data_IF_218335143150
#
_entry.id   IF_218335143150
#
_cell.length_a   1.000
_cell.length_b   1.000
_cell.length_c   1.000
_cell.angle_alpha   90.00
_cell.angle_beta   90.00
_cell.angle_gamma   90.00
#
_symmetry.space_group_name_H-M   'P 1'
#
loop_
_entity.id
_entity.type
_entity.pdbx_description
1 polymer ?
#
# COMPACT_ATOMS: atom_id res chain seq x y z
N UNK A 1 21.12 -39.70 -4.11
CA UNK A 1 20.46 -38.51 -4.57
C UNK A 1 19.41 -38.52 -3.38
N UNK A 2 19.37 -37.66 -2.57
CA UNK A 2 18.21 -36.95 -1.18
C UNK A 2 17.62 -35.37 -2.08
N UNK A 3 16.34 -35.13 -2.18
CA UNK A 3 15.91 -34.00 -2.19
C UNK A 3 15.98 -34.06 -0.91
N UNK A 4 15.99 -32.63 -0.56
CA UNK A 4 15.85 -31.70 0.57
C UNK A 4 14.24 -31.31 -0.30
N UNK A 5 13.09 -30.93 0.27
CA UNK A 5 12.60 -30.76 0.37
C UNK A 5 12.36 -28.96 1.12
N UNK A 6 12.76 -28.16 0.92
CA UNK A 6 12.54 -26.80 1.78
C UNK A 6 11.17 -26.68 2.22
N UNK A 7 11.36 -26.80 3.28
CA UNK A 7 10.20 -26.36 4.63
C UNK A 7 8.98 -24.93 3.95
N UNK A 8 8.57 -24.86 2.47
CA UNK A 8 7.85 -23.99 1.99
C UNK A 8 6.32 -23.66 2.67
N UNK A 9 6.36 -22.38 3.08
CA UNK A 9 4.70 -22.30 3.71
C UNK A 9 3.86 -21.81 2.50
N UNK A 10 3.42 -22.71 1.84
CA UNK A 10 2.05 -22.15 1.44
C UNK A 10 1.30 -21.59 1.82
N UNK A 11 0.15 -20.41 1.11
CA UNK A 11 -0.53 -19.84 1.37
C UNK A 11 -1.68 -20.48 0.61
N UNK A 12 -3.20 -20.72 1.27
CA UNK A 12 -4.37 -21.22 1.17
C UNK A 12 -5.22 -20.58 0.74
N UNK A 13 -6.07 -20.12 -0.37
CA UNK A 13 -7.08 -19.43 -0.44
C UNK A 13 -8.33 -19.57 0.07
N UNK A 14 -9.14 -19.05 0.78
CA UNK A 14 -10.20 -18.93 1.21
C UNK A 14 -11.25 -17.78 0.50
N UNK A 15 -12.11 -18.18 -0.04
CA UNK A 15 -12.41 -17.50 -0.84
C UNK A 15 -13.98 -17.03 -0.15
N UNK A 16 -14.16 -15.56 0.28
CA UNK A 16 -15.43 -15.16 0.80
C UNK A 16 -16.36 -14.24 -0.73
N UNK A 17 -17.21 -14.72 -1.03
CA UNK A 17 -17.95 -14.07 -2.05
C UNK A 17 -19.05 -12.71 -1.18
N UNK A 18 -18.44 -11.45 -1.65
CA UNK A 18 -19.84 -10.74 -1.14
C UNK A 18 -21.27 -10.87 -2.02
N UNK A 19 -21.96 -11.08 -1.10
CA UNK A 19 -23.67 -11.58 -1.56
C UNK A 19 -23.44 -10.27 -2.73
N UNK A 20 -24.23 -10.15 -3.69
CA UNK A 20 -24.80 -9.20 -4.74
C UNK A 20 -25.87 -8.26 -3.79
N UNK A 21 -25.83 -6.71 -3.37
CA UNK A 21 -26.72 -6.36 -3.20
C UNK A 21 -27.75 -5.66 -3.87
N UNK A 22 -28.82 -5.91 -4.55
CA UNK A 22 -29.99 -6.08 -5.66
C UNK A 22 -30.36 -4.46 -5.47
N UNK A 23 -29.72 -3.58 -6.08
CA UNK A 23 -30.05 -1.80 -6.26
C UNK A 23 -31.02 -2.23 -7.59
N UNK A 24 -31.95 -2.53 -7.05
CA UNK A 24 -33.10 -1.87 -7.90
C UNK A 24 -33.55 0.02 -7.63
N UNK A 25 -33.15 0.60 -7.90
CA UNK A 25 -33.78 2.14 -8.24
C UNK A 25 -33.20 2.50 -9.34
N UNK A 26 -34.16 2.71 -10.42
CA UNK A 26 -34.25 3.67 -11.30
C UNK A 26 -34.59 5.14 -11.57
N UNK A 27 -33.36 5.73 -11.60
CA UNK A 27 -33.35 7.09 -12.44
C UNK A 27 -32.20 8.08 -12.46
N UNK A 28 -32.54 8.28 -13.48
CA UNK A 28 -32.15 8.94 -14.47
C UNK A 28 -31.30 10.36 -14.31
N UNK A 29 -29.68 9.84 -14.50
CA UNK A 29 -28.66 10.61 -14.50
C UNK A 29 -27.71 10.76 -15.51
N UNK A 30 -28.19 11.30 -16.82
CA UNK A 30 -26.97 11.39 -17.90
C UNK A 30 -25.73 11.52 -17.21
N UNK A 31 -24.94 10.85 -18.20
CA UNK A 31 -23.66 10.46 -18.45
C UNK A 31 -22.72 11.86 -18.39
N UNK A 32 -22.14 11.83 -17.84
CA UNK A 32 -21.37 13.02 -17.44
C UNK A 32 -19.50 11.84 -17.70
N UNK A 33 -19.49 11.02 -18.24
CA UNK A 33 -18.29 10.39 -18.33
C UNK A 33 -17.91 10.38 -19.76
N UNK A 34 -16.92 11.57 -19.88
CA UNK A 34 -16.44 11.69 -21.63
C UNK A 34 -14.88 10.65 -21.05
N UNK A 35 -14.91 9.56 -22.50
CA UNK A 35 -13.92 8.92 -22.54
C UNK A 35 -12.83 7.61 -21.50
N UNK A 36 -13.53 6.98 -21.19
CA UNK A 36 -12.69 5.46 -20.70
C UNK A 36 -11.52 5.28 -20.91
N UNK A 37 -10.94 5.55 -21.69
CA UNK A 37 -9.74 5.06 -22.55
C UNK A 37 -8.58 5.56 -21.91
N UNK A 38 -8.48 6.84 -20.98
CA UNK A 38 -7.34 7.46 -19.96
C UNK A 38 -7.29 7.09 -18.64
N UNK A 39 -8.52 6.83 -18.09
CA UNK A 39 -8.66 6.24 -16.42
C UNK A 39 -7.60 4.86 -16.17
N UNK A 40 -7.89 4.20 -16.89
CA UNK A 40 -7.01 3.05 -16.95
C UNK A 40 -5.41 2.84 -16.65
N UNK A 41 -4.85 3.87 -17.14
CA UNK A 41 -3.48 4.10 -16.46
C UNK A 41 -3.37 4.50 -15.59
N UNK A 42 -4.12 4.95 -14.39
CA UNK A 42 -4.54 5.63 -12.67
C UNK A 42 -4.70 4.30 -12.04
N UNK A 43 -3.58 3.65 -11.83
CA UNK A 43 -3.84 2.71 -11.43
C UNK A 43 -4.03 2.37 -9.65
N UNK A 44 -5.32 2.33 -8.89
CA UNK A 44 -5.56 2.45 -7.81
C UNK A 44 -4.55 1.64 -6.88
N UNK A 45 -3.57 2.19 -6.01
CA UNK A 45 -2.72 1.34 -5.05
C UNK A 45 -2.59 1.38 -3.62
N UNK A 46 -2.77 0.12 -3.15
CA UNK A 46 -2.52 0.32 -1.75
C UNK A 46 -4.16 0.75 -1.31
N UNK A 47 -5.17 -0.40 -1.91
CA UNK A 47 -5.84 0.15 -1.24
C UNK A 47 -6.55 -1.17 -0.10
N UNK A 48 -6.13 -2.04 0.30
CA UNK A 48 -6.26 -2.70 0.84
C UNK A 48 -5.62 -2.91 2.15
N UNK A 49 -6.27 -2.98 3.49
CA UNK A 49 -4.64 -2.16 4.56
C UNK A 49 -5.29 -3.71 5.68
N UNK A 50 -4.57 -4.46 6.39
CA UNK A 50 -4.71 -5.50 7.15
C UNK A 50 -4.61 -4.74 8.59
N UNK A 51 -5.66 -4.96 9.87
CA UNK A 51 -4.52 -4.45 10.76
C UNK A 51 -4.91 -5.54 11.70
N UNK A 52 -5.56 -6.66 11.43
CA UNK A 52 -5.09 -8.00 12.30
C UNK A 52 -4.98 -9.13 11.20
N UNK A 53 -5.06 -9.91 11.57
CA UNK A 53 -5.56 -11.52 11.17
C UNK A 53 -7.21 -11.17 10.36
N UNK A 54 -7.96 -10.44 11.11
CA UNK A 54 -9.50 -10.68 10.98
C UNK A 54 -9.98 -9.83 10.52
N UNK A 55 -9.16 -8.69 10.73
CA UNK A 55 -9.70 -7.12 10.48
C UNK A 55 -8.83 -6.65 9.17
N UNK A 56 -9.86 -5.90 8.00
CA UNK A 56 -9.09 -5.41 6.66
C UNK A 56 -9.65 -4.05 6.58
N UNK A 57 -9.04 -3.23 6.13
CA UNK A 57 -9.62 -2.05 5.36
C UNK A 57 -9.63 -1.94 4.52
N UNK A 58 -10.40 -1.73 3.22
CA UNK A 58 -10.33 -2.09 1.81
C UNK A 58 -11.74 -0.55 1.42
N UNK A 59 -11.01 0.05 0.04
CA UNK A 59 -11.96 0.24 -0.78
C UNK A 59 -12.91 0.06 -1.41
N UNK A 60 -14.46 0.10 -0.96
CA UNK A 60 -15.71 -0.03 -2.00
C UNK A 60 -16.21 0.99 -2.97
N UNK A 61 -16.40 1.19 -3.88
CA UNK A 61 -16.55 2.46 -4.84
C UNK A 61 -16.28 4.05 -3.70
N UNK A 62 -17.32 4.57 -3.17
CA UNK A 62 -16.80 5.76 -2.12
C UNK A 62 -17.00 5.36 -0.91
N UNK A 63 -16.50 4.70 -0.12
CA UNK A 63 -16.64 4.14 0.91
C UNK A 63 -15.59 3.33 1.44
N UNK A 64 -14.56 3.79 2.40
CA UNK A 64 -13.51 2.45 3.49
C UNK A 64 -14.47 2.09 4.09
N UNK A 65 -14.34 0.60 4.28
CA UNK A 65 -14.91 -0.75 4.27
C UNK A 65 -14.29 -1.46 5.57
N UNK A 66 -14.94 -1.53 6.93
CA UNK A 66 -13.73 -2.54 7.50
C UNK A 66 -14.93 -4.02 7.52
N UNK A 67 -13.73 -4.79 7.17
CA UNK A 67 -14.74 -6.37 6.96
C UNK A 67 -13.58 -7.05 8.24
N UNK A 68 -13.81 -7.96 8.83
CA UNK A 68 -13.98 -8.59 9.97
C UNK A 68 -14.28 -10.14 9.28
N UNK A 69 -13.22 -11.16 9.23
CA UNK A 69 -13.70 -12.52 8.87
C UNK A 69 -13.93 -13.23 9.92
N UNK A 70 -13.56 -13.11 11.19
CA UNK A 70 -14.33 -13.42 12.50
C UNK A 70 -15.78 -13.26 12.84
N UNK A 71 -16.66 -12.15 12.89
CA UNK A 71 -17.75 -11.63 12.49
C UNK A 71 -18.82 -11.80 11.24
N UNK A 72 -18.07 -12.17 10.21
CA UNK A 72 -18.37 -12.01 8.96
C UNK A 72 -19.40 -10.35 8.84
N UNK A 73 -18.89 -9.46 9.50
CA UNK A 73 -19.41 -8.24 9.22
C UNK A 73 -18.93 -7.25 8.43
N UNK A 74 -19.49 -6.23 7.54
CA UNK A 74 -18.92 -5.45 6.85
C UNK A 74 -19.80 -3.48 7.29
N UNK A 75 -18.30 -3.05 7.82
CA UNK A 75 -19.05 -1.89 8.33
C UNK A 75 -18.33 -0.62 7.84
N UNK A 76 -18.79 0.36 7.48
CA UNK A 76 -18.66 1.27 6.60
C UNK A 76 -18.29 2.40 7.61
N UNK A 77 -16.84 2.44 7.29
CA UNK A 77 -16.27 3.69 8.25
C UNK A 77 -15.87 5.04 7.66
N UNK A 78 -15.92 5.44 6.37
CA UNK A 78 -15.92 6.78 6.08
C UNK A 78 -16.73 6.42 4.67
N UNK A 79 -17.33 7.04 4.17
CA UNK A 79 -17.92 7.79 2.85
C UNK A 79 -17.65 8.93 2.04
N UNK A 80 -16.95 9.10 1.06
CA UNK A 80 -16.04 10.24 0.62
C UNK A 80 -17.08 10.67 -0.45
N UNK A 81 -18.17 10.21 -0.64
CA UNK A 81 -19.17 10.02 -2.09
C UNK A 81 -19.58 11.83 -1.90
N UNK A 82 -20.06 11.95 -0.35
CA UNK A 82 -21.01 13.43 -0.39
C UNK A 82 -19.67 14.19 0.42
N UNK A 83 -20.50 15.58 1.07
CA UNK A 83 -19.26 16.31 2.01
C UNK A 83 -19.04 15.80 3.21
N UNK A 84 -17.70 16.35 3.16
CA UNK A 84 -16.77 15.31 3.92
C UNK A 84 -15.71 16.43 5.00
N UNK A 85 -16.23 17.20 5.70
CA UNK A 85 -15.02 18.39 6.44
C UNK A 85 -15.16 17.51 8.27
N UNK A 86 -13.58 18.14 8.77
CA UNK A 86 -13.34 18.03 9.55
C UNK A 86 -14.23 18.46 10.45
N UNK A 87 -14.42 17.56 12.10
CA UNK A 87 -14.66 18.09 13.40
C UNK A 87 -14.22 18.59 13.97
N UNK A 88 -12.71 18.31 14.04
CA UNK A 88 -11.66 18.99 14.80
C UNK A 88 -11.26 20.59 14.05
N UNK A 89 -10.82 21.23 15.00
CA UNK A 89 -9.46 22.65 13.93
C UNK A 89 -8.29 22.04 14.48
N UNK A 90 -7.80 21.94 13.59
CA UNK A 90 -5.93 21.74 13.86
C UNK A 90 -4.81 22.74 12.73
N UNK A 91 -4.17 23.23 12.79
CA UNK A 91 -3.38 23.48 11.76
C UNK A 91 -3.38 23.11 10.61
N UNK A 92 -3.46 23.72 9.15
CA UNK A 92 -3.68 23.68 8.46
C UNK A 92 -4.39 22.42 7.60
N UNK A 93 -6.02 22.80 8.77
CA UNK A 93 -7.14 21.74 7.82
C UNK A 93 -7.95 23.01 7.28
N UNK A 94 -8.13 21.76 6.29
CA UNK A 94 -9.32 22.70 5.75
C UNK A 94 -10.74 22.71 5.98
N UNK A 95 -11.22 23.57 6.67
CA UNK A 95 -12.45 23.60 7.45
C UNK A 95 -13.86 23.07 6.37
N UNK A 96 -13.75 23.61 5.50
CA UNK A 96 -14.92 23.40 4.38
C UNK A 96 -15.06 22.26 4.08
N UNK A 97 -13.57 21.29 3.70
CA UNK A 97 -13.64 19.86 3.73
C UNK A 97 -13.61 19.74 2.32
N UNK A 98 -14.54 18.79 1.75
CA UNK A 98 -14.45 18.21 0.32
C UNK A 98 -15.44 17.54 0.07
N UNK A 99 -16.47 18.21 -0.79
CA UNK A 99 -17.52 17.71 -1.62
C UNK A 99 -17.70 16.08 -1.83
N UNK A 100 -16.75 16.33 -2.51
CA UNK A 100 -16.44 14.69 -3.14
C UNK A 100 -14.92 14.50 -3.35
N UNK A 101 -14.44 13.22 -3.35
CA UNK A 101 -13.36 12.58 -3.50
C UNK A 101 -13.71 11.30 -4.04
N UNK A 102 -12.53 11.35 -4.84
CA UNK A 102 -12.14 9.69 -5.29
C UNK A 102 -10.53 9.60 -4.76
N UNK A 103 -10.92 8.69 -3.79
CA UNK A 103 -9.74 8.11 -2.96
C UNK A 103 -8.70 7.60 -4.04
N UNK A 104 -7.04 7.39 -3.87
CA UNK A 104 -6.10 6.91 -4.84
C UNK A 104 -4.82 5.95 -3.60
N UNK A 105 -5.24 6.06 -2.83
CA UNK A 105 -4.63 5.31 -1.86
C UNK A 105 -4.90 5.40 -0.20
N UNK A 106 -4.87 4.44 0.80
CA UNK A 106 -5.04 4.55 2.16
C UNK A 106 -4.31 3.73 3.12
N UNK A 107 -4.05 3.97 3.64
CA UNK A 107 -3.30 3.45 5.18
C UNK A 107 -3.87 3.71 6.54
N UNK A 108 -3.25 2.49 7.07
CA UNK A 108 -4.54 2.28 8.41
C UNK A 108 -2.99 1.39 9.94
N UNK A 109 -3.22 2.70 10.35
CA UNK A 109 -2.00 1.76 11.92
C UNK A 109 -2.48 2.45 13.10
N UNK A 110 -2.66 1.52 13.65
CA UNK A 110 -3.12 1.50 15.05
C UNK A 110 -5.04 2.05 15.07
N UNK A 111 -5.07 3.10 15.83
CA UNK A 111 -6.65 3.25 15.14
C UNK A 111 -6.82 4.63 14.34
N UNK A 112 -6.11 4.68 13.34
CA UNK A 112 -5.58 5.64 12.66
C UNK A 112 -6.22 5.31 11.26
N UNK A 113 -7.15 6.08 10.35
CA UNK A 113 -6.87 5.51 9.01
C UNK A 113 -7.04 7.32 8.11
N UNK A 114 -5.56 6.90 7.17
CA UNK A 114 -5.68 8.06 6.45
C UNK A 114 -6.06 7.97 4.55
N UNK A 115 -6.28 8.29 4.29
CA UNK A 115 -6.96 8.45 2.89
C UNK A 115 -6.68 9.89 1.78
N UNK A 116 -5.70 9.43 0.86
CA UNK A 116 -4.91 10.17 -0.12
C UNK A 116 -6.04 10.58 -1.09
N UNK A 117 -6.56 11.70 -2.29
CA UNK A 117 -7.12 11.50 -3.19
C UNK A 117 -6.55 12.06 -4.63
N UNK A 118 -7.12 12.09 -5.44
CA UNK A 118 -6.71 12.45 -6.85
C UNK A 118 -6.42 13.89 -7.12
N UNK A 119 -6.64 14.42 -6.47
CA UNK A 119 -6.59 16.19 -6.38
C UNK A 119 -5.77 16.72 -5.37
N UNK A 120 -5.14 16.08 -4.61
CA UNK A 120 -4.32 16.13 -3.36
C UNK A 120 -5.14 15.91 -2.01
N UNK A 121 -6.48 15.71 -1.95
CA UNK A 121 -7.03 15.43 -1.23
C UNK A 121 -6.29 14.61 0.18
N UNK A 122 -6.99 14.91 1.62
CA UNK A 122 -5.69 13.85 2.39
C UNK A 122 -7.21 14.29 3.13
N UNK A 123 -7.24 13.16 3.87
CA UNK A 123 -8.66 12.42 4.73
C UNK A 123 -8.41 12.12 5.63
N UNK A 124 -8.22 12.43 7.09
CA UNK A 124 -7.79 11.72 8.59
C UNK A 124 -8.60 11.12 8.96
N UNK A 125 -8.77 9.88 9.82
CA UNK A 125 -10.12 9.86 10.45
C UNK A 125 -9.25 8.76 11.78
N UNK A 126 -9.54 9.24 12.86
CA UNK A 126 -9.55 8.16 14.26
C UNK A 126 -11.02 7.21 13.93
N UNK A 127 -10.17 5.34 14.25
CA UNK A 127 -11.47 4.77 14.18
C UNK A 127 -12.38 4.29 15.22
N UNK A 128 -11.72 4.80 16.38
CA UNK A 128 -12.71 4.63 17.34
C UNK A 128 -13.37 5.99 17.82
N UNK A 129 -13.32 6.89 16.82
CA UNK A 129 -14.47 8.40 17.09
C UNK A 129 -15.24 8.83 16.25
N UNK A 130 -16.13 8.89 16.12
CA UNK A 130 -17.45 9.33 14.95
C UNK A 130 -16.73 10.51 14.08
N UNK A 131 -16.72 10.62 12.77
CA UNK A 131 -16.27 11.61 11.60
C UNK A 131 -15.18 11.84 11.39
N UNK A 132 -14.37 12.66 10.86
CA UNK A 132 -13.13 12.99 10.54
C UNK A 132 -12.65 13.90 11.55
N UNK A 133 -11.18 13.67 11.68
CA UNK A 133 -10.52 14.55 12.79
C UNK A 133 -9.74 15.78 11.73
N UNK A 134 -9.25 15.07 10.64
CA UNK A 134 -8.53 16.43 9.76
C UNK A 134 -8.42 15.78 8.18
N UNK A 135 -9.22 17.17 7.63
CA UNK A 135 -8.67 17.42 5.94
C UNK A 135 -7.69 18.31 5.76
N UNK A 136 -6.92 18.22 4.94
CA UNK A 136 -6.54 19.00 4.15
C UNK A 136 -6.08 18.71 2.23
N UNK A 137 -5.73 19.85 1.81
CA UNK A 137 -5.49 19.86 0.12
C UNK A 137 -3.54 19.68 0.66
N UNK A 138 -3.33 18.40 -0.27
CA UNK A 138 -1.44 18.60 -0.23
C UNK A 138 -0.85 19.44 -0.94
N UNK A 139 -1.72 20.03 -2.35
CA UNK A 139 -1.49 20.76 -3.37
C UNK A 139 -2.42 21.38 -4.02
N UNK A 140 -2.25 22.36 -4.97
CA UNK A 140 -3.22 22.59 -5.67
C UNK A 140 -2.61 23.05 -7.19
N UNK A 141 -1.80 21.93 -7.23
CA UNK A 141 -1.15 21.96 -8.81
C UNK A 141 -2.74 20.76 -9.76
N UNK A 142 -2.62 20.56 -11.05
CA UNK A 142 -3.71 20.18 -11.90
C UNK A 142 -3.20 18.57 -11.74
N UNK A 143 -1.69 18.34 -11.39
CA UNK A 143 -1.42 16.82 -11.44
C UNK A 143 -0.91 17.16 -9.74
N UNK A 144 -2.14 16.89 -8.69
CA UNK A 144 -1.85 16.48 -7.38
C UNK A 144 -2.20 15.20 -6.89
N UNK A 145 -2.09 14.36 -7.55
CA UNK A 145 -2.58 12.76 -7.11
C UNK A 145 -1.53 12.45 -5.80
N UNK A 146 -2.67 11.99 -4.91
CA UNK A 146 -1.70 11.49 -3.48
C UNK A 146 -1.43 9.89 -4.09
N UNK A 147 -0.26 9.57 -4.28
CA UNK A 147 0.21 8.75 -4.99
C UNK A 147 0.57 7.12 -3.56
N UNK A 148 1.10 7.32 -2.47
CA UNK A 148 1.23 6.74 -1.13
C UNK A 148 1.20 7.45 0.09
N UNK A 149 0.70 7.02 0.54
CA UNK A 149 1.07 7.08 2.25
C UNK A 149 1.55 6.03 2.81
N UNK A 150 2.44 6.05 4.06
CA UNK A 150 2.94 5.72 5.14
C UNK A 150 2.79 6.35 6.32
N UNK A 151 2.47 5.17 7.43
CA UNK A 151 2.38 6.24 8.74
C UNK A 151 3.18 4.73 9.75
N UNK A 152 4.68 5.73 10.27
CA UNK A 152 5.20 5.31 10.53
C UNK A 152 5.52 6.11 11.85
N UNK A 153 6.60 5.28 13.05
CA UNK A 153 7.26 5.44 13.78
C UNK A 153 8.49 6.41 14.03
N UNK A 154 8.29 8.01 14.23
CA UNK A 154 9.89 8.52 14.29
C UNK A 154 11.39 8.00 14.74
N UNK A 155 12.33 8.31 14.87
CA UNK A 155 13.64 7.51 15.50
C UNK A 155 13.17 8.03 17.21
N UNK A 156 12.13 8.95 17.27
CA UNK A 156 12.10 9.36 18.64
C UNK A 156 10.50 8.57 19.24
N UNK A 157 10.03 8.01 18.39
CA UNK A 157 8.75 6.76 18.93
C UNK A 157 7.50 7.92 18.68
N UNK A 158 7.78 9.15 18.02
CA UNK A 158 5.95 9.97 18.02
C UNK A 158 6.05 9.47 16.40
N UNK A 159 4.29 9.34 16.51
CA UNK A 159 3.56 8.37 15.15
C UNK A 159 3.61 9.71 13.96
N UNK A 160 4.00 9.79 12.97
CA UNK A 160 4.26 10.26 11.33
C UNK A 160 3.10 9.65 10.39
N UNK A 161 2.95 10.33 9.83
CA UNK A 161 2.89 10.16 8.17
C UNK A 161 3.08 10.85 6.82
N UNK A 162 3.68 9.79 6.45
CA UNK A 162 4.36 10.67 4.82
C UNK A 162 3.77 10.19 3.66
N UNK A 163 3.33 11.11 2.91
CA UNK A 163 2.98 11.53 2.09
C UNK A 163 3.36 11.71 0.49
N UNK A 164 3.43 11.03 -0.42
CA UNK A 164 4.44 10.81 -1.53
C UNK A 164 2.89 11.46 -3.16
N UNK A 165 3.65 12.60 -3.52
CA UNK A 165 2.37 13.22 -4.53
C UNK A 165 3.06 13.41 -5.96
N UNK A 166 2.15 13.39 -6.87
CA UNK A 166 2.56 13.56 -8.65
C UNK A 166 3.03 14.86 -8.63
N UNK A 167 3.38 15.74 -7.59
CA UNK A 167 3.53 17.20 -7.96
C UNK A 167 5.02 17.36 -7.48
N UNK A 168 5.70 16.37 -7.44
CA UNK A 168 7.09 16.00 -6.84
C UNK A 168 7.82 16.08 -5.68
N UNK A 169 6.85 15.92 -4.99
CA UNK A 169 7.15 16.52 -3.44
C UNK A 169 6.35 14.87 -2.41
N UNK A 170 7.31 14.92 -1.31
CA UNK A 170 6.98 14.30 -0.31
C UNK A 170 7.00 14.88 1.16
N UNK A 171 5.89 15.08 1.63
CA UNK A 171 5.54 15.72 2.94
C UNK A 171 4.93 14.54 4.08
N UNK A 172 5.79 14.91 5.47
CA UNK A 172 6.00 14.49 6.62
C UNK A 172 5.31 15.37 7.89
N UNK A 173 3.92 14.33 8.33
CA UNK A 173 2.51 15.22 8.90
C UNK A 173 3.44 14.35 10.34
N UNK A 174 2.95 15.14 11.15
CA UNK A 174 2.74 15.15 12.65
C UNK A 174 1.51 14.78 13.04
N UNK A 175 0.90 13.31 13.32
CA UNK A 175 -0.18 13.60 13.84
C UNK A 175 -0.90 13.51 15.32
N UNK A 176 0.19 13.92 16.22
CA UNK A 176 -0.49 14.79 17.09
C UNK A 176 -1.40 16.73 17.27
N UNK A 177 -0.86 17.04 15.85
CA UNK A 177 -1.38 18.31 15.43
C UNK A 177 -1.82 18.11 14.23
N UNK A 178 -1.50 17.04 13.49
CA UNK A 178 -1.94 17.20 12.13
C UNK A 178 -1.15 18.60 11.12
N UNK A 179 0.44 18.42 11.68
CA UNK A 179 0.90 19.56 11.05
C UNK A 179 1.74 19.43 10.02
N UNK A 180 2.30 19.86 9.15
CA UNK A 180 3.36 19.26 8.33
C UNK A 180 4.56 19.87 8.78
N UNK A 181 5.10 18.81 9.14
CA UNK A 181 6.15 18.43 9.40
C UNK A 181 7.50 18.94 8.56
N UNK A 182 7.77 18.60 7.54
CA UNK A 182 8.77 18.00 6.33
C UNK A 182 8.09 18.79 5.11
N UNK A 183 9.12 19.40 4.32
CA UNK A 183 8.63 19.21 2.91
C UNK A 183 9.73 19.10 2.16
N UNK A 184 9.88 17.59 1.24
CA UNK A 184 11.16 17.52 0.27
C UNK A 184 10.45 17.38 -1.26
N UNK A 185 11.45 18.05 -1.74
CA UNK A 185 10.78 18.57 -3.20
C UNK A 185 12.05 17.50 -4.12
N UNK A 186 11.48 17.04 -5.30
CA UNK A 186 12.30 16.26 -6.10
C UNK A 186 12.23 16.91 -7.17
N UNK A 187 12.56 16.26 -8.29
CA UNK A 187 13.22 16.62 -9.65
C UNK A 187 11.91 15.78 -10.47
N UNK A 188 11.34 14.89 -10.12
CA UNK A 188 9.94 14.22 -10.89
C UNK A 188 8.71 13.75 -9.63
N UNK A 189 7.92 13.27 -10.19
CA UNK A 189 6.80 12.90 -9.67
C UNK A 189 7.21 11.43 -8.93
N UNK A 190 6.61 11.95 -7.62
CA UNK A 190 7.12 10.91 -6.55
C UNK A 190 5.96 9.24 -6.62
N UNK A 191 5.97 8.26 -6.61
CA UNK A 191 5.16 7.05 -6.47
C UNK A 191 4.99 6.75 -5.13
N UNK A 192 6.00 6.39 -4.67
CA UNK A 192 6.06 5.76 -3.55
C UNK A 192 7.53 6.33 -2.50
N UNK A 193 7.08 6.22 -1.70
CA UNK A 193 8.06 6.78 -0.46
C UNK A 193 7.92 5.58 0.97
N UNK A 194 9.31 4.75 1.30
CA UNK A 194 9.12 3.92 2.20
C UNK A 194 10.29 4.33 3.16
N UNK A 195 9.95 4.24 4.26
CA UNK A 195 10.36 4.96 5.56
C UNK A 195 11.17 3.29 6.58
N UNK A 196 12.31 3.76 6.68
CA UNK A 196 13.21 2.58 7.27
C UNK A 196 12.66 2.26 8.67
N UNK A 197 12.97 0.83 8.84
CA UNK A 197 12.33 0.64 10.80
C UNK A 197 12.69 1.40 11.87
N UNK A 198 14.14 1.74 11.16
CA UNK A 198 14.85 3.00 12.44
C UNK A 198 14.11 4.66 12.46
N UNK A 199 13.70 4.81 11.40
CA UNK A 199 13.01 6.02 11.08
C UNK A 199 13.91 6.82 10.23
N UNK A 200 15.33 7.02 10.04
CA UNK A 200 16.25 7.64 9.74
C UNK A 200 16.33 7.91 8.19
N UNK A 201 16.04 6.79 7.07
CA UNK A 201 16.15 6.84 5.90
C UNK A 201 14.53 6.59 4.82
N UNK A 202 14.85 7.28 4.23
CA UNK A 202 13.79 6.92 3.18
C UNK A 202 13.73 6.59 2.10
N UNK A 203 13.81 5.84 1.56
CA UNK A 203 13.41 4.72 0.05
C UNK A 203 12.31 5.98 -0.76
N UNK A 204 12.94 7.13 -1.78
CA UNK A 204 12.26 7.39 -2.73
C UNK A 204 12.14 6.98 -3.93
N UNK A 205 10.43 6.86 -5.01
CA UNK A 205 10.97 6.07 -6.29
C UNK A 205 9.73 7.09 -6.71
N UNK A 206 9.58 6.88 -8.00
CA UNK A 206 8.82 7.76 -8.81
C UNK A 206 9.30 7.78 -10.22
N UNK A 207 9.07 8.56 -10.95
CA UNK A 207 8.98 8.93 -12.67
C UNK A 207 10.61 8.83 -12.96
N UNK A 208 11.32 8.19 -12.57
CA UNK A 208 13.03 8.01 -12.81
C UNK A 208 13.43 6.79 -12.30
N UNK A 209 13.84 6.02 -13.35
CA UNK A 209 14.90 4.86 -13.32
C UNK A 209 15.63 4.77 -12.01
N UNK A 210 16.16 5.89 -11.63
CA UNK A 210 16.89 6.01 -10.34
C UNK A 210 15.81 6.40 -9.28
N UNK A 211 15.81 5.40 -8.48
CA UNK A 211 15.32 5.71 -7.34
C UNK A 211 16.35 6.32 -5.89
N UNK A 212 15.83 6.64 -5.16
CA UNK A 212 16.86 7.67 -4.07
C UNK A 212 16.68 7.10 -3.09
N UNK A 213 17.63 6.41 -2.25
CA UNK A 213 18.39 6.91 -0.59
C UNK A 213 18.27 8.17 -0.13
N UNK A 214 17.60 9.06 1.04
CA UNK A 214 17.40 10.09 1.47
C UNK A 214 17.28 9.94 2.61
N UNK A 215 18.19 10.55 3.44
CA UNK A 215 18.13 11.23 4.94
C UNK A 215 16.58 11.59 5.36
N UNK A 216 16.13 11.07 6.24
CA UNK A 216 15.05 11.46 6.66
C UNK A 216 14.48 12.57 7.72
N UNK A 217 15.64 13.17 8.04
CA UNK A 217 15.76 14.47 8.58
C UNK A 217 15.80 15.63 7.65
N UNK A 218 16.74 15.69 7.25
CA UNK A 218 17.66 16.63 6.23
C UNK A 218 16.99 16.70 4.77
N UNK A 219 16.43 15.38 4.63
CA UNK A 219 16.04 15.70 2.92
C UNK A 219 17.55 15.20 2.25
N UNK A 220 18.57 15.08 2.39
CA UNK A 220 19.56 15.16 1.42
C UNK A 220 19.97 13.42 1.13
N UNK A 221 19.84 13.76 -0.58
CA UNK A 221 20.40 12.20 -0.71
C UNK A 221 21.55 11.74 -0.22
N UNK A 222 21.40 10.46 0.17
CA UNK A 222 22.01 9.35 0.72
C UNK A 222 22.75 8.82 -0.21
N UNK A 223 22.50 8.17 -1.53
CA UNK A 223 22.73 7.58 -2.36
C UNK A 223 21.97 7.34 -3.70
N UNK A 224 22.05 7.03 -4.95
CA UNK A 224 21.27 6.85 -6.09
C UNK A 224 21.25 5.32 -5.83
N UNK A 225 19.92 4.75 -6.56
CA UNK A 225 19.91 3.57 -6.75
C UNK A 225 19.59 3.14 -8.14
N UNK A 226 20.64 2.78 -8.31
CA UNK A 226 21.06 2.65 -10.18
C UNK A 226 20.55 1.14 -10.55
N UNK A 227 19.93 0.48 -11.56
CA UNK A 227 19.36 -0.70 -12.51
C UNK A 227 18.45 -0.62 -12.88
N UNK A 228 17.27 -0.14 -12.49
CA UNK A 228 15.96 -0.44 -13.23
C UNK A 228 16.48 1.16 -14.23
N UNK A 229 15.35 0.36 -15.66
CA UNK A 229 15.41 1.14 -16.48
C UNK A 229 13.93 1.97 -16.95
N UNK A 230 13.43 1.84 -16.11
CA UNK A 230 11.82 2.38 -16.08
C UNK A 230 11.59 3.35 -14.70
N UNK A 231 10.27 4.03 -14.88
CA UNK A 231 9.58 4.50 -13.41
C UNK A 231 9.46 3.29 -12.47
N UNK A 232 9.54 3.68 -11.31
CA UNK A 232 8.96 2.37 -10.28
C UNK A 232 8.31 2.84 -9.35
N UNK A 233 7.06 2.41 -8.96
CA UNK A 233 6.48 2.19 -8.08
C UNK A 233 6.11 2.08 -6.42
N UNK A 234 6.81 1.09 -6.45
CA UNK A 234 6.68 0.74 -5.22
C UNK A 234 8.29 0.27 -4.35
N UNK A 235 8.48 0.47 -3.29
CA UNK A 235 9.26 0.32 -2.42
C UNK A 235 8.99 0.07 -0.77
N UNK A 236 9.45 -1.07 -0.01
CA UNK A 236 9.52 -2.16 1.04
C UNK A 236 11.26 -2.12 1.51
N UNK A 237 10.73 -1.95 3.05
CA UNK A 237 12.20 -1.97 3.72
C UNK A 237 11.74 -3.74 4.54
N UNK A 238 12.67 -4.26 4.16
CA UNK A 238 12.94 -5.83 5.29
C UNK A 238 12.83 -5.14 6.87
N UNK A 239 12.18 -6.04 7.49
CA UNK A 239 11.38 -5.54 9.02
C UNK A 239 13.42 -5.29 9.95
N UNK A 240 13.97 -5.81 9.76
CA UNK A 240 15.21 -6.04 10.21
C UNK A 240 15.89 -4.38 9.51
N UNK A 241 16.40 -3.77 8.68
CA UNK A 241 16.32 -2.13 8.25
C UNK A 241 17.94 -2.61 7.07
N UNK A 242 17.95 -3.91 7.52
CA UNK A 242 19.56 -4.09 6.55
C UNK A 242 19.21 -4.05 4.51
N UNK A 243 18.49 -4.44 4.29
CA UNK A 243 17.72 -4.47 3.17
C UNK A 243 16.46 -4.22 2.69
N UNK A 244 16.17 -3.77 1.47
CA UNK A 244 14.89 -3.18 1.03
C UNK A 244 14.98 -3.75 -0.36
N UNK A 245 13.39 -3.62 -1.07
CA UNK A 245 13.05 -3.51 -2.33
C UNK A 245 12.67 -2.15 -3.16
N UNK A 246 12.88 -2.63 -4.66
CA UNK A 246 12.41 -1.52 -5.56
C UNK A 246 11.01 -2.43 -6.57
N UNK A 247 9.83 -1.49 -6.73
CA UNK A 247 9.44 -2.68 -7.94
C UNK A 247 9.01 -1.40 -8.99
N UNK A 248 9.03 -2.21 -10.57
CA UNK A 248 9.38 -1.12 -11.30
C UNK A 248 8.96 -1.09 -12.65
N UNK A 249 8.52 -0.44 -13.47
CA UNK A 249 8.03 -0.80 -14.55
C UNK A 249 8.31 -1.84 -15.59
N UNK A 250 9.77 -2.16 -15.86
CA UNK A 250 10.69 -2.46 -15.79
C UNK A 250 10.14 -4.28 -16.07
N UNK A 251 9.17 -4.18 -14.95
CA UNK A 251 8.78 -6.39 -14.59
C UNK A 251 9.79 -6.86 -13.76
N UNK A 252 10.46 -5.86 -12.58
CA UNK A 252 11.24 -6.44 -12.11
C UNK A 252 11.14 -5.49 -10.38
N UNK A 253 11.13 -7.02 -9.71
CA UNK A 253 11.59 -6.05 -8.35
C UNK A 253 13.08 -6.20 -7.66
N UNK A 254 13.65 -5.41 -7.31
CA UNK A 254 15.85 -5.15 -6.99
C UNK A 254 15.25 -5.12 -5.66
N UNK A 255 16.14 -5.90 -4.92
CA UNK A 255 16.64 -5.85 -3.40
C UNK A 255 18.40 -5.62 -3.14
N UNK A 256 17.65 -4.82 -2.51
CA UNK A 256 19.18 -3.75 -1.96
C UNK A 256 19.87 -3.65 -0.64
N UNK A 257 20.83 -3.80 -0.34
CA UNK A 257 21.43 -3.96 0.66
C UNK A 257 22.09 -2.39 0.95
N UNK A 258 21.70 -2.16 2.16
CA UNK A 258 22.02 -0.72 2.88
C UNK A 258 23.68 -0.54 2.73
N UNK A 259 24.08 -1.37 3.02
CA UNK A 259 25.77 -1.45 2.99
C UNK A 259 26.90 -1.54 2.12
N UNK A 260 25.83 -1.65 0.59
CA UNK A 260 26.51 -1.92 -0.59
C UNK A 260 25.88 -1.44 -1.26
N UNK A 261 25.34 -0.15 -2.09
CA UNK A 261 24.09 0.16 -2.93
C UNK A 261 24.61 0.17 -4.15
N UNK A 262 26.02 0.09 -4.69
CA UNK A 262 26.23 -0.12 -6.23
C UNK A 262 25.95 -0.69 -6.83
N UNK A 263 25.09 -2.04 -6.87
CA UNK A 263 24.12 -2.86 -7.02
C UNK A 263 23.00 -3.68 -6.27
N UNK A 264 21.84 -3.96 -7.08
CA UNK A 264 21.09 -4.72 -6.17
C UNK A 264 21.68 -6.10 -6.29
N UNK A 265 21.18 -6.77 -4.55
CA UNK A 265 21.48 -7.88 -4.57
C UNK A 265 21.27 -8.97 -5.45
N UNK A 266 19.71 -8.60 -5.49
CA UNK A 266 19.30 -9.71 -6.66
C UNK A 266 18.07 -8.86 -7.29
N UNK A 267 17.50 -9.25 -8.55
CA UNK A 267 16.24 -9.39 -9.19
C UNK A 267 15.33 -9.88 -9.64
N UNK A 268 14.37 -9.91 -8.92
CA UNK A 268 13.31 -10.54 -9.56
C UNK A 268 12.32 -10.31 -10.54
N UNK A 269 11.57 -11.31 -10.91
CA UNK A 269 10.92 -11.10 -12.02
C UNK A 269 9.62 -11.39 -12.16
N UNK A 270 8.85 -10.17 -12.69
CA UNK A 270 7.25 -10.57 -12.78
C UNK A 270 7.12 -11.02 -14.24
N UNK A 271 5.78 -11.48 -13.97
CA UNK A 271 5.25 -12.42 -15.66
C UNK A 271 5.04 -11.04 -17.07
N UNK A 272 4.15 -10.49 -16.40
CA UNK A 272 3.18 -9.54 -17.37
C UNK A 272 3.44 -8.13 -17.17
N UNK A 273 3.70 -7.44 -15.59
CA UNK A 273 3.28 -6.38 -15.44
C UNK A 273 4.44 -5.52 -14.87
N UNK A 274 3.81 -4.35 -14.53
CA UNK A 274 4.57 -3.46 -13.28
C UNK A 274 4.66 -3.99 -12.51
N UNK A 275 5.72 -4.04 -11.30
CA UNK A 275 5.54 -4.14 -9.96
C UNK A 275 4.92 -2.76 -9.35
N UNK A 276 3.72 -3.13 -8.72
CA UNK A 276 2.61 -2.29 -8.12
C UNK A 276 3.10 -2.12 -6.74
N UNK A 277 2.83 -3.31 -5.81
CA UNK A 277 2.96 -3.49 -4.51
C UNK A 277 4.16 -4.34 -4.05
N UNK A 278 4.78 -3.81 -3.25
CA UNK A 278 5.90 -4.66 -2.51
C UNK A 278 5.42 -4.61 -0.54
N UNK A 279 5.42 -5.70 -0.25
CA UNK A 279 5.40 -5.66 1.22
C UNK A 279 6.02 -6.71 1.57
N UNK A 280 6.93 -6.97 3.00
CA UNK A 280 7.12 -7.61 3.89
C UNK A 280 6.46 -8.20 4.97
N UNK A 281 6.40 -9.88 5.20
CA UNK A 281 5.99 -9.78 6.80
C UNK A 281 6.54 -9.35 7.90
N UNK A 282 5.33 -8.82 8.73
CA UNK A 282 6.57 -8.27 10.31
C UNK A 282 7.65 -9.13 10.55
N UNK A 283 7.78 -10.30 10.67
CA UNK A 283 8.97 -11.32 10.88
C UNK A 283 9.87 -11.52 9.81
N UNK A 284 9.82 -10.47 8.34
CA UNK A 284 11.08 -10.82 7.58
C UNK A 284 10.88 -12.21 7.13
N UNK A 285 9.73 -13.12 6.92
CA UNK A 285 10.62 -14.19 6.69
C UNK A 285 9.95 -13.99 5.09
N UNK A 286 8.54 -13.37 4.55
CA UNK A 286 8.32 -13.24 3.48
C UNK A 286 8.05 -11.92 3.06
N UNK A 287 8.43 -12.00 1.39
CA UNK A 287 8.09 -10.53 1.07
C UNK A 287 6.96 -11.04 -0.40
N UNK A 288 5.83 -10.25 -0.72
CA UNK A 288 4.64 -10.10 -1.26
C UNK A 288 5.12 -9.45 -2.70
N UNK A 289 5.43 -9.22 -3.79
CA UNK A 289 5.56 -8.34 -4.85
C UNK A 289 3.96 -8.98 -5.99
N UNK A 290 3.46 -7.80 -5.97
CA UNK A 290 2.21 -7.49 -6.73
C UNK A 290 2.11 -6.72 -7.93
N UNK A 291 1.88 -7.69 -9.68
CA UNK A 291 1.83 -6.84 -10.49
C UNK A 291 0.22 -6.40 -10.67
N UNK A 292 -0.11 -5.62 -11.63
CA UNK A 292 -1.48 -4.59 -11.84
C UNK A 292 -2.40 -5.67 -11.65
N UNK A 293 -2.27 -6.79 -12.09
CA UNK A 293 -3.31 -7.70 -12.36
C UNK A 293 -2.65 -9.35 -12.40
N UNK A 294 -3.51 -10.57 -12.28
CA UNK A 294 -3.55 -11.52 -12.27
C UNK A 294 -2.49 -12.31 -11.45
N UNK A 295 -1.00 -11.78 -11.18
CA UNK A 295 -0.41 -12.19 -10.37
C UNK A 295 0.04 -11.60 -9.29
N UNK A 296 0.60 -12.65 -8.44
CA UNK A 296 1.22 -11.62 -6.85
C UNK A 296 2.33 -13.06 -6.55
N UNK A 297 3.14 -12.97 -6.50
CA UNK A 297 4.42 -13.49 -6.26
C UNK A 297 5.27 -13.60 -4.98
N UNK A 298 5.13 -14.50 -3.95
CA UNK A 298 5.30 -14.55 -2.33
C UNK A 298 6.61 -15.33 -2.41
N UNK A 299 7.82 -15.01 -1.87
CA UNK A 299 9.09 -15.04 -1.63
C UNK A 299 9.29 -15.57 -0.55
N UNK A 300 10.04 -16.74 -0.07
CA UNK A 300 10.43 -16.69 0.97
C UNK A 300 12.24 -15.94 0.78
N UNK A 301 12.28 -15.09 2.08
CA UNK A 301 13.58 -14.32 1.96
C UNK A 301 14.72 -14.81 2.51
N UNK A 302 14.14 -16.47 3.79
CA UNK A 302 15.64 -17.15 4.12
C UNK A 302 16.23 -17.77 2.97
N UNK A 303 15.61 -18.45 2.45
CA UNK A 303 15.97 -18.75 0.94
C UNK A 303 17.05 -17.81 0.04
N UNK A 304 17.20 -16.42 0.47
CA UNK A 304 17.86 -15.81 -0.97
C UNK A 304 16.68 -15.11 -1.90
N UNK A 305 15.59 -15.79 -1.55
CA UNK A 305 14.59 -15.27 -2.39
C UNK A 305 14.39 -16.38 -4.40
N UNK A 306 15.44 -17.28 -3.95
CA UNK A 306 15.08 -18.82 -4.22
C UNK A 306 13.79 -19.56 -4.78
N UNK A 307 12.94 -19.57 -3.14
CA UNK A 307 12.08 -20.49 -2.75
C UNK A 307 10.40 -18.97 -3.53
N UNK A 308 9.72 -19.61 -4.64
CA UNK A 308 8.51 -18.60 -4.72
C UNK A 308 7.55 -19.18 -5.01
N UNK A 309 6.20 -18.57 -4.35
CA UNK A 309 4.80 -19.20 -4.12
C UNK A 309 4.00 -18.15 -5.49
N UNK A 310 4.08 -18.69 -6.56
CA UNK A 310 2.92 -17.85 -7.33
C UNK A 310 1.80 -18.08 -6.84
N UNK A 311 0.63 -16.55 -6.87
CA UNK A 311 -0.62 -16.58 -6.98
C UNK A 311 -1.43 -15.95 -8.09
N UNK A 312 -2.41 -16.68 -9.00
CA UNK A 312 -2.41 -16.67 -9.89
C UNK A 312 -3.99 -16.54 -9.87
N UNK A 313 -4.56 -15.46 -10.67
CA UNK A 313 -6.11 -15.01 -10.51
C UNK A 313 -6.05 -14.24 -11.09
N UNK A 314 -7.86 -14.02 -11.60
CA UNK A 314 -8.44 -13.00 -12.87
C UNK A 314 -8.91 -11.70 -12.35
N UNK A 315 -8.65 -10.85 -12.57
CA UNK A 315 -8.73 -9.07 -12.19
C UNK A 315 -7.52 -8.47 -12.06
N UNK A 316 -7.84 -7.01 -11.72
CA UNK A 316 -6.66 -6.02 -11.13
C UNK A 316 -6.36 -6.37 -9.88
N UNK A 317 -5.24 -5.39 -9.66
CA UNK A 317 -5.14 -5.76 -8.16
C UNK A 317 -5.31 -4.65 -7.38
N UNK A 318 -6.07 -4.05 -6.86
CA UNK A 318 -6.36 -3.00 -6.22
C UNK A 318 -4.96 -2.85 -4.67
N UNK A 319 -5.03 -3.76 -3.99
CA UNK A 319 -3.90 -4.06 -2.72
C UNK A 319 -3.75 -5.32 -2.53
N UNK A 320 -2.59 -5.13 -1.37
CA UNK A 320 -2.12 -6.16 -0.89
C UNK A 320 -1.80 -6.06 0.37
N UNK A 321 -2.32 -6.80 1.16
CA UNK A 321 -1.62 -6.56 3.01
C UNK A 321 -1.23 -8.31 3.58
N UNK A 322 -0.15 -7.86 4.18
CA UNK A 322 0.24 -8.85 5.24
C UNK A 322 -0.89 -8.57 6.73
N UNK A 323 -1.63 -9.52 7.26
CA UNK A 323 -1.70 -9.17 8.54
C UNK A 323 -0.97 -9.18 9.68
N UNK A 324 -0.58 -8.55 10.66
CA UNK A 324 0.48 -7.55 11.81
C UNK A 324 1.36 -9.31 11.95
N UNK A 325 0.49 -10.53 12.28
CA UNK A 325 0.88 -11.78 12.85
C UNK A 325 1.40 -12.49 11.70
N UNK A 326 1.23 -11.99 10.75
CA UNK A 326 2.10 -12.73 9.66
C UNK A 326 1.08 -14.17 8.84
N UNK A 327 0.26 -14.25 9.45
CA UNK A 327 -0.74 -15.66 9.35
C UNK A 327 -1.19 -15.34 8.34
N UNK A 328 -1.79 -14.38 7.76
CA UNK A 328 -2.58 -13.99 6.44
C UNK A 328 -1.85 -12.86 5.85
N UNK A 329 -2.33 -13.23 4.24
CA UNK A 329 -2.08 -12.29 3.26
C UNK A 329 -3.54 -12.16 2.74
N UNK A 330 -3.83 -10.87 2.50
CA UNK A 330 -5.43 -10.14 1.74
C UNK A 330 -5.02 -9.25 0.40
N UNK A 331 -5.36 -9.77 -0.29
CA UNK A 331 -5.63 -9.63 -1.62
C UNK A 331 -7.09 -8.60 -1.99
N UNK A 332 -7.35 -7.75 -2.68
CA UNK A 332 -8.19 -6.68 -3.34
C UNK A 332 -8.14 -7.05 -4.79
N UNK A 333 -9.18 -7.55 -5.13
CA UNK A 333 -9.23 -7.71 -6.23
C UNK A 333 -10.23 -6.60 -7.15
N UNK A 334 -10.18 -6.19 -8.26
CA UNK A 334 -11.26 -5.28 -8.67
C UNK A 334 -11.47 -6.29 -10.19
N UNK A 335 -12.56 -6.36 -10.49
CA UNK A 335 -13.10 -6.20 -12.03
C UNK A 335 -14.45 -5.58 -12.19
N UNK A 336 -14.43 -5.32 -13.52
CA UNK A 336 -15.48 -4.22 -13.97
C UNK A 336 -16.52 -4.55 -13.58
N UNK A 337 -16.87 -5.85 -12.73
CA UNK A 337 -18.45 -6.23 -12.34
C UNK A 337 -18.28 -6.73 -11.15
N UNK A 338 -17.13 -7.07 -10.28
CA UNK A 338 -16.76 -7.45 -8.62
C UNK A 338 -15.81 -7.07 -8.50
N UNK A 339 -15.76 -6.79 -7.38
CA UNK A 339 -15.23 -6.46 -6.58
C UNK A 339 -14.59 -7.72 -5.54
N UNK A 340 -13.20 -8.20 -5.01
CA UNK A 340 -13.33 -9.50 -4.22
C UNK A 340 -12.21 -9.26 -3.18
N UNK A 341 -12.14 -9.82 -2.09
CA UNK A 341 -11.38 -9.71 -1.09
C UNK A 341 -10.80 -11.48 -1.22
N UNK A 342 -9.44 -11.69 -1.46
CA UNK A 342 -9.03 -13.15 -1.11
C UNK A 342 -8.05 -12.95 -0.07
N UNK A 343 -8.44 -14.24 1.09
CA UNK A 343 -7.78 -14.44 1.77
C UNK A 343 -6.81 -15.37 1.89
N UNK A 344 -5.83 -15.67 2.06
CA UNK A 344 -4.62 -16.45 1.74
C UNK A 344 -3.86 -16.57 3.43
N UNK A 345 -4.33 -18.05 4.34
CA UNK A 345 -3.74 -18.34 5.25
C UNK A 345 -2.49 -19.09 5.26
N UNK A 346 -1.25 -18.99 6.07
CA UNK A 346 -0.18 -19.66 5.97
C UNK A 346 0.20 -20.65 6.77
N UNK A 347 0.38 -21.85 5.71
CA UNK A 347 0.34 -23.42 6.04
C UNK A 347 1.89 -23.24 7.12
N UNK A 348 1.39 -23.79 8.20
CA UNK A 348 2.26 -24.49 8.91
C UNK A 348 2.64 -25.48 9.27
N UNK A 349 4.15 -26.59 8.59
CA UNK A 349 4.21 -27.84 8.51
C UNK A 349 4.53 -28.35 10.09
N UNK A 350 4.01 -28.77 10.63
CA UNK A 350 4.52 -29.22 11.77
C UNK A 350 4.63 -30.93 11.88
N UNK A 351 5.78 -30.77 10.96
CA UNK A 351 6.64 -32.37 11.21
C UNK A 351 6.71 -33.23 12.23
N UNK A 352 6.77 -32.70 13.53
CA UNK A 352 6.90 -32.94 14.75
C UNK A 352 5.20 -34.16 15.23
N UNK A 353 4.31 -33.58 14.12
CA UNK A 353 2.85 -34.07 14.65
C UNK A 353 2.86 -35.38 13.73
N UNK A 354 3.70 -35.55 12.63
CA UNK A 354 3.67 -36.65 11.48
C UNK A 354 4.55 -37.80 12.49
N UNK A 355 4.88 -37.46 13.45
CA UNK A 355 5.79 -39.16 13.98
C UNK A 355 4.96 -39.45 15.20
N UNK A 356 4.07 -39.21 15.78
CA UNK A 356 3.26 -39.40 16.56
C UNK A 356 1.67 -40.76 16.20
N UNK A 357 1.88 -41.02 14.95
CA UNK A 357 1.03 -41.79 14.28
C UNK A 357 1.40 -42.89 14.05
#
# INVERSE_FOLDING_TARGET
MSHRQGDGADYVADEYETEELDDSDDSDGRDLYSSDSDIDDYMLRNLVYSTSKHDVYLMSHFSVIHWSSLTSTRTEVLNVSGHVAPREKHPGSLLEGFTHTQVSTLAVKDKLLVAGGFHGELICKHLDKPGVCFCSRTTCDDNAITNAIEIYNTASGVLHFIVSNNDSGVRDFDLENFQLSKHFRFPWPVNHTSVSPDGKLLIIVGDNPKGILVDSTSGTVVAPLRGHVDYSFASAWHPDGSTFATGNQDKTCRIWDIRNLSKSVTALKGNLGAIRSIQYTSDGRYMAMAEPADFIHVFDVKSGYEVEQEIDFFGEVSGVSFSPDTESLFIGVWDRTYGSLLEFGRRHNYSYLDTII
#
